data_IF_156913096116
#
_entry.id   IF_156913096116
#
_cell.length_a   1.000
_cell.length_b   1.000
_cell.length_c   1.000
_cell.angle_alpha   90.00
_cell.angle_beta   90.00
_cell.angle_gamma   90.00
#
_symmetry.space_group_name_H-M   'P 1'
#
loop_
_entity.id
_entity.type
_entity.pdbx_description
1 polymer ?
#
# COMPACT_ATOMS: atom_id res chain seq x y z
N UNK A 1 -13.02 -6.30 16.34
CA UNK A 1 -13.53 -5.33 15.58
C UNK A 1 -13.18 -5.26 14.28
N UNK A 2 -14.01 -4.53 13.52
CA UNK A 2 -13.85 -4.28 11.94
C UNK A 2 -13.18 -3.29 11.94
N UNK A 3 -12.64 -3.47 11.18
CA UNK A 3 -11.41 -2.26 10.19
C UNK A 3 -11.93 -2.36 8.46
N UNK A 4 -12.16 -1.24 8.16
CA UNK A 4 -12.32 -1.26 7.03
C UNK A 4 -11.28 0.21 6.13
N UNK A 5 -10.93 -0.17 5.01
CA UNK A 5 -9.96 0.33 4.39
C UNK A 5 -10.53 1.21 3.03
N UNK A 6 -10.45 2.33 2.80
CA UNK A 6 -11.13 2.89 2.12
C UNK A 6 -9.93 3.71 1.42
N UNK A 7 -9.56 2.92 -0.40
CA UNK A 7 -9.05 3.70 -1.17
C UNK A 7 -9.48 5.08 -1.76
N UNK A 8 -8.57 6.20 -1.74
CA UNK A 8 -8.75 7.35 -2.19
C UNK A 8 -7.54 8.00 -2.32
N UNK A 9 -7.53 8.78 -3.65
CA UNK A 9 -6.35 9.94 -4.00
C UNK A 9 -7.71 11.26 -3.74
N UNK A 10 -8.62 11.54 -3.29
CA UNK A 10 -9.67 12.66 -3.03
C UNK A 10 -9.60 13.28 -1.37
N UNK A 11 -8.56 14.18 -1.30
CA UNK A 11 -8.69 14.29 0.28
C UNK A 11 -10.21 14.95 0.77
N UNK A 12 -11.29 15.30 -0.05
CA UNK A 12 -12.74 15.72 0.88
C UNK A 12 -13.24 13.94 1.03
N UNK A 13 -12.89 13.01 0.67
CA UNK A 13 -13.42 12.30 0.26
C UNK A 13 -12.49 11.17 1.87
N UNK A 14 -11.32 11.57 1.92
CA UNK A 14 -10.34 11.10 2.78
C UNK A 14 -10.86 11.89 4.24
N UNK A 15 -11.05 13.15 4.18
CA UNK A 15 -11.61 13.61 5.43
C UNK A 15 -12.81 13.71 6.00
N UNK A 16 -13.71 12.96 5.25
CA UNK A 16 -15.16 12.39 5.82
C UNK A 16 -15.28 11.24 5.83
N UNK A 17 -14.10 10.21 5.50
CA UNK A 17 -13.55 9.07 6.32
C UNK A 17 -13.45 8.91 7.49
N UNK A 18 -12.17 9.90 7.89
CA UNK A 18 -11.25 9.80 9.34
C UNK A 18 -12.81 10.11 10.23
N UNK A 19 -13.27 10.70 10.04
CA UNK A 19 -14.82 11.13 11.03
C UNK A 19 -15.63 10.38 11.40
N UNK A 20 -15.34 8.69 10.97
CA UNK A 20 -15.80 7.59 10.75
C UNK A 20 -14.72 6.64 11.71
N UNK A 21 -15.60 6.14 12.92
CA UNK A 21 -14.66 5.26 13.78
C UNK A 21 -14.34 4.06 12.92
N UNK A 22 -12.78 3.67 12.51
CA UNK A 22 -12.64 2.04 12.13
C UNK A 22 -11.91 2.10 11.10
N UNK A 23 -11.87 3.44 10.44
CA UNK A 23 -11.53 3.83 8.94
C UNK A 23 -9.65 3.85 9.13
N UNK A 24 -9.67 2.88 7.96
CA UNK A 24 -8.23 3.24 7.64
C UNK A 24 -8.29 4.02 5.81
N UNK A 25 -7.76 4.94 5.64
CA UNK A 25 -7.49 5.52 4.28
C UNK A 25 -6.18 4.42 3.75
N UNK A 26 -6.36 4.51 2.55
CA UNK A 26 -5.35 3.18 1.21
C UNK A 26 -5.15 3.67 0.16
N UNK A 27 -3.63 4.44 0.09
CA UNK A 27 -3.07 5.27 -1.18
C UNK A 27 -2.19 3.84 -2.09
N UNK A 28 -3.09 3.84 -2.97
CA UNK A 28 -2.47 2.79 -3.67
C UNK A 28 -1.31 3.41 -5.09
N UNK A 29 -0.13 3.05 -4.82
CA UNK A 29 0.87 3.19 -5.93
C UNK A 29 1.52 2.26 -6.81
N UNK A 30 0.48 1.05 -6.97
CA UNK A 30 0.98 -0.41 -7.64
C UNK A 30 0.75 0.09 -9.28
N UNK A 31 2.12 0.44 -10.00
CA UNK A 31 1.55 0.45 -11.46
C UNK A 31 2.50 -0.71 -11.84
N UNK A 32 3.31 -1.24 -11.75
CA UNK A 32 4.39 -2.01 -12.20
C UNK A 32 3.61 -3.27 -12.92
N UNK A 33 2.96 -3.69 -13.76
CA UNK A 33 2.50 -4.84 -14.43
C UNK A 33 1.48 -4.61 -14.30
N UNK A 34 0.50 -4.01 -13.72
CA UNK A 34 -1.10 -3.55 -12.97
C UNK A 34 -1.76 -3.55 -14.47
N UNK A 35 -1.26 -2.70 -15.42
CA UNK A 35 -2.11 -2.63 -16.79
C UNK A 35 -2.41 -4.52 -17.59
N UNK A 36 -1.12 -4.88 -17.40
CA UNK A 36 -1.05 -6.34 -17.94
C UNK A 36 -2.41 -7.17 -17.22
N UNK A 37 -1.90 -7.41 -15.81
CA UNK A 37 -2.71 -8.00 -15.52
C UNK A 37 -4.23 -8.38 -15.81
N UNK A 38 -4.39 -6.57 -15.56
CA UNK A 38 -5.88 -6.29 -15.80
C UNK A 38 -6.72 -6.03 -16.89
N UNK A 39 -6.06 -6.15 -18.41
CA UNK A 39 -5.98 -6.38 -20.00
C UNK A 39 -7.36 -7.18 -19.45
N UNK A 40 -8.58 -6.84 -20.43
CA UNK A 40 -9.32 -7.48 -20.87
C UNK A 40 -10.46 -8.33 -19.81
N UNK A 41 -10.21 -7.04 -18.05
CA UNK A 41 -11.27 -7.31 -17.06
C UNK A 41 -11.75 -6.06 -16.87
N UNK A 42 -12.94 -5.76 -16.31
CA UNK A 42 -13.62 -4.92 -16.16
C UNK A 42 -13.29 -4.24 -14.47
N UNK A 43 -11.66 -3.99 -14.39
CA UNK A 43 -11.33 -3.76 -13.09
C UNK A 43 -11.11 -1.87 -13.14
N UNK A 44 -11.37 -1.47 -11.95
CA UNK A 44 -10.89 -0.25 -11.89
C UNK A 44 -9.22 0.22 -11.61
N UNK A 45 -8.78 0.88 -12.36
CA UNK A 45 -6.85 1.33 -12.45
C UNK A 45 -6.88 2.45 -12.10
N UNK A 46 -6.69 2.27 -10.80
CA UNK A 46 -6.27 3.83 -9.48
C UNK A 46 -4.71 3.84 -10.34
N UNK A 47 -5.10 5.51 -10.59
CA UNK A 47 -4.18 7.13 -11.01
C UNK A 47 -3.64 7.56 -9.76
N UNK A 48 -3.43 6.33 -8.60
CA UNK A 48 -2.75 7.40 -7.55
C UNK A 48 -1.03 7.85 -7.73
N UNK A 49 -1.13 8.76 -7.18
CA UNK A 49 0.47 9.47 -7.58
C UNK A 49 1.36 9.42 -6.43
N UNK A 50 2.71 9.37 -6.24
CA UNK A 50 3.07 9.24 -5.00
C UNK A 50 2.75 10.84 -3.95
N UNK A 51 2.19 11.75 -5.04
CA UNK A 51 2.28 12.86 -3.93
C UNK A 51 1.07 13.20 -3.27
N UNK A 52 0.23 12.42 -3.69
CA UNK A 52 -1.22 11.82 -2.96
C UNK A 52 -0.94 11.33 -1.57
N UNK A 53 0.20 10.76 -1.06
CA UNK A 53 0.11 9.69 0.23
C UNK A 53 -0.15 11.45 1.03
N UNK A 54 1.24 12.50 1.04
CA UNK A 54 0.95 13.46 1.57
C UNK A 54 0.15 14.81 1.78
N UNK A 55 -0.92 14.45 0.58
CA UNK A 55 -2.20 15.20 0.51
C UNK A 55 -3.24 14.54 1.32
N UNK A 56 -3.19 13.15 0.98
CA UNK A 56 -4.51 12.46 1.91
C UNK A 56 -3.84 12.39 3.17
N UNK A 57 -2.47 12.35 3.98
CA UNK A 57 -2.22 12.37 5.30
C UNK A 57 -2.73 13.67 5.28
N UNK A 58 -2.48 14.54 5.14
CA UNK A 58 -2.82 16.17 5.66
C UNK A 58 -4.35 16.29 5.49
N UNK A 59 -5.56 15.27 5.54
CA UNK A 59 -6.82 15.43 6.34
C UNK A 59 -6.72 14.22 7.37
N UNK A 60 -5.39 13.89 7.78
CA UNK A 60 -6.38 12.60 8.55
C UNK A 60 -5.45 13.12 9.77
N UNK A 61 -6.97 13.37 10.97
CA UNK A 61 -6.45 13.51 12.43
C UNK A 61 -6.78 11.91 13.13
N UNK A 62 -7.10 11.11 13.10
CA UNK A 62 -7.85 9.74 13.73
C UNK A 62 -7.15 8.95 12.63
N UNK A 63 -7.47 8.65 11.32
CA UNK A 63 -7.43 7.59 10.48
C UNK A 63 -5.81 7.66 10.18
N UNK A 64 -5.18 6.21 10.21
CA UNK A 64 -4.27 6.04 9.77
C UNK A 64 -4.25 5.51 7.93
N UNK A 65 -2.68 5.47 7.71
CA UNK A 65 -2.49 6.03 6.13
C UNK A 65 -1.88 4.87 6.19
N UNK A 66 -2.26 3.78 4.91
CA UNK A 66 -1.62 2.67 4.62
C UNK A 66 -1.22 3.07 2.72
N UNK A 67 0.18 2.70 2.22
CA UNK A 67 0.65 2.58 1.38
C UNK A 67 1.00 1.18 0.83
N UNK A 68 0.24 1.00 -0.62
CA UNK A 68 0.66 -0.02 -1.35
C UNK A 68 1.91 0.33 -2.50
N UNK A 69 3.17 0.08 -2.09
CA UNK A 69 4.17 0.10 -3.21
C UNK A 69 3.87 -0.62 -4.03
N UNK A 70 4.91 -0.64 -5.34
CA UNK A 70 5.01 -1.35 -6.50
C UNK A 70 5.44 -2.97 -6.06
N UNK A 71 5.48 -4.04 -6.49
CA UNK A 71 6.18 -4.82 -6.26
C UNK A 71 7.86 -4.83 -5.86
N UNK A 72 8.50 -5.47 -5.47
CA UNK A 72 10.14 -5.33 -5.18
C UNK A 72 10.85 -5.17 -6.39
N UNK A 73 11.78 -4.40 -6.32
CA UNK A 73 12.00 -3.70 -7.76
C UNK A 73 13.68 -2.77 -7.02
N UNK A 74 14.17 -2.87 -8.35
CA UNK A 74 15.74 -1.94 -7.60
C UNK A 74 15.50 -0.55 -6.75
N UNK A 75 13.99 0.23 -7.86
CA UNK A 75 13.92 1.35 -6.47
C UNK A 75 12.66 1.81 -5.48
N UNK A 76 12.68 0.30 -4.64
CA UNK A 76 11.50 0.12 -3.29
C UNK A 76 12.43 1.58 -2.45
N UNK A 77 13.33 0.80 -2.36
CA UNK A 77 14.32 1.85 -0.80
C UNK A 77 13.75 3.45 -1.23
N UNK A 78 13.91 3.94 -2.40
CA UNK A 78 13.39 5.30 -3.07
C UNK A 78 12.19 5.39 -2.79
N UNK A 79 11.38 4.64 -3.27
CA UNK A 79 9.97 4.59 -3.54
C UNK A 79 9.69 4.34 -1.48
N UNK A 80 10.12 3.79 -0.81
CA UNK A 80 9.76 3.77 0.54
C UNK A 80 10.02 4.91 1.43
N UNK A 81 11.61 5.75 0.90
CA UNK A 81 11.98 6.52 1.75
C UNK A 81 10.93 7.72 1.07
N UNK A 82 10.37 7.86 -0.40
CA UNK A 82 9.38 9.15 -0.23
C UNK A 82 7.92 8.71 0.33
N UNK A 83 7.51 7.75 0.34
CA UNK A 83 6.37 7.53 1.08
C UNK A 83 6.23 7.69 2.17
N UNK A 84 7.33 7.07 3.35
CA UNK A 84 7.08 7.34 4.98
C UNK A 84 7.94 8.95 4.91
N UNK A 85 8.41 9.37 4.37
CA UNK A 85 8.70 10.91 4.21
C UNK A 85 7.42 11.78 4.22
N UNK A 86 6.00 11.24 3.30
CA UNK A 86 5.14 12.03 3.36
C UNK A 86 3.90 11.39 4.62
N UNK A 87 4.25 10.82 5.09
CA UNK A 87 3.60 10.37 6.46
C UNK A 87 2.67 9.22 6.27
N UNK A 88 3.05 8.31 5.32
CA UNK A 88 2.50 6.49 5.91
C UNK A 88 2.74 5.89 6.69
N UNK A 89 1.99 5.51 7.62
CA UNK A 89 1.70 5.02 8.78
C UNK A 89 2.14 3.47 8.46
N UNK A 90 1.68 2.58 7.79
CA UNK A 90 2.02 1.20 7.27
C UNK A 90 2.12 1.24 5.87
N UNK A 91 2.92 0.46 5.39
CA UNK A 91 3.20 -0.41 4.03
C UNK A 91 2.91 -1.54 3.31
N UNK A 92 2.75 -1.37 2.27
CA UNK A 92 1.91 -3.17 1.70
C UNK A 92 2.98 -3.71 0.70
N UNK A 93 3.40 -4.74 0.72
CA UNK A 93 4.07 -5.15 -0.57
C UNK A 93 3.15 -6.07 -0.95
N UNK A 94 2.60 -5.72 -2.85
CA UNK A 94 2.08 -6.66 -3.28
C UNK A 94 3.07 -7.64 -4.16
N UNK A 95 2.35 -8.83 -4.63
CA UNK A 95 2.44 -9.50 -5.77
C UNK A 95 4.05 -10.47 -5.67
N UNK A 96 4.29 -10.33 -4.29
CA UNK A 96 5.71 -11.36 -3.69
C UNK A 96 5.40 -12.92 -4.19
N UNK A 97 6.06 -13.14 -4.77
CA UNK A 97 6.49 -14.90 -4.65
C UNK A 97 6.77 -16.05 -3.47
N UNK A 98 7.84 -15.16 -3.29
CA UNK A 98 8.56 -16.24 -2.37
C UNK A 98 8.68 -15.20 -0.60
N UNK A 99 9.44 -16.28 0.44
CA UNK A 99 9.44 -15.64 1.50
C UNK A 99 10.72 -14.50 1.46
N UNK A 100 11.69 -15.22 0.54
CA UNK A 100 13.22 -14.52 0.44
C UNK A 100 12.84 -12.81 -0.11
N UNK A 101 11.54 -12.72 -0.73
CA UNK A 101 11.25 -11.47 -1.47
C UNK A 101 10.52 -10.49 -0.37
N UNK A 102 10.12 -11.34 1.02
CA UNK A 102 9.19 -10.29 1.79
C UNK A 102 10.15 -10.37 3.32
N UNK A 103 11.35 -10.91 3.21
CA UNK A 103 12.72 -10.95 4.09
C UNK A 103 12.97 -9.71 3.55
N UNK A 104 13.61 -9.82 2.06
CA UNK A 104 14.45 -8.30 1.46
C UNK A 104 13.61 -7.06 1.71
N UNK A 105 12.13 -6.88 1.55
CA UNK A 105 11.29 -5.83 1.77
C UNK A 105 11.54 -5.40 3.18
N UNK A 106 11.19 -6.43 3.93
CA UNK A 106 11.26 -6.07 5.47
C UNK A 106 12.71 -5.65 5.68
N UNK A 107 13.96 -6.14 5.20
CA UNK A 107 15.19 -5.12 5.39
C UNK A 107 15.32 -3.97 5.03
N UNK A 108 14.61 -3.43 4.01
CA UNK A 108 14.35 -1.94 3.24
C UNK A 108 13.78 -1.38 4.72
N UNK A 109 12.61 -1.50 4.74
CA UNK A 109 11.68 -1.29 5.65
C UNK A 109 12.70 -1.06 6.90
N UNK A 110 13.38 -1.55 7.21
CA UNK A 110 14.19 -1.84 8.48
C UNK A 110 13.26 -1.19 9.67
N UNK A 111 12.25 -1.51 10.17
CA UNK A 111 11.67 -1.27 11.22
C UNK A 111 11.00 -0.06 11.58
N UNK A 112 10.77 0.61 10.35
CA UNK A 112 10.55 1.99 10.18
C UNK A 112 8.70 2.32 10.01
N UNK A 113 8.20 1.04 9.61
CA UNK A 113 6.67 1.16 9.45
C UNK A 113 6.10 -0.29 9.85
N UNK A 114 5.09 -0.49 10.18
CA UNK A 114 4.57 -1.97 10.24
C UNK A 114 4.11 -2.46 8.64
N UNK A 115 4.34 -3.67 8.16
CA UNK A 115 4.29 -4.35 7.22
C UNK A 115 3.32 -4.60 6.65
N UNK A 116 2.32 -4.73 5.23
CA UNK A 116 0.98 -5.57 5.35
C UNK A 116 1.78 -6.14 4.22
N UNK A 117 1.40 -7.71 4.14
CA UNK A 117 2.05 -8.24 3.32
C UNK A 117 0.95 -9.23 2.36
N UNK A 118 0.25 -8.62 1.30
CA UNK A 118 -0.51 -9.44 0.32
C UNK A 118 -0.46 -10.32 -0.35
N UNK A 119 -1.19 -11.83 0.40
CA UNK A 119 -1.25 -12.99 -0.01
C UNK A 119 -1.99 -13.36 -1.30
N UNK A 120 -1.55 -12.68 -2.80
CA UNK A 120 -2.19 -12.97 -3.71
C UNK A 120 -1.58 -13.23 -5.40
N UNK A 121 -0.98 -13.74 -4.75
CA UNK A 121 0.54 -14.92 -5.65
C UNK A 121 -0.20 -16.79 -5.40
N UNK A 122 0.71 -17.50 -6.47
CA UNK A 122 0.07 -18.91 -5.82
C UNK A 122 1.52 -19.16 -5.44
N UNK A 123 3.05 -18.24 -5.52
CA UNK A 123 4.12 -18.52 -4.87
C UNK A 123 3.92 -17.86 -3.05
N UNK A 124 3.08 -17.30 -3.30
CA UNK A 124 2.91 -16.61 -1.78
C UNK A 124 2.39 -17.44 -0.81
N UNK A 125 0.76 -17.97 -1.51
CA UNK A 125 0.15 -18.71 -0.92
C UNK A 125 0.78 -20.47 -0.59
N UNK A 126 1.81 -20.92 -1.26
CA UNK A 126 2.56 -21.91 -1.20
C UNK A 126 3.89 -21.84 -0.22
N UNK A 127 3.76 -20.50 0.30
CA UNK A 127 5.19 -20.02 1.43
C UNK A 127 4.46 -20.16 2.40
N UNK A 128 3.33 -19.97 2.99
CA UNK A 128 2.56 -19.77 3.78
C UNK A 128 3.18 -20.04 5.43
N UNK A 129 3.77 -20.96 5.44
CA UNK A 129 3.92 -21.87 6.54
C UNK A 129 5.79 -21.63 6.86
N UNK A 130 6.27 -20.90 5.75
CA UNK A 130 7.77 -20.49 5.88
C UNK A 130 7.84 -19.53 6.18
#
# INVERSE_FOLDING_TARGET
MMELLQITNDPALARRCDALPGMRLFVDLETHGKAERQTGRNTFITTHQSEDVGRIKAQLQRARLMVRLNPLHPGTSAELDTVLAQGADSVMLPMFQTPDELRAFSRIVAGRAPIVALLETSGALRSVDD
#
